data_IF_895045442961
#
_entry.id   IF_895045442961
#
_cell.length_a   1.000
_cell.length_b   1.000
_cell.length_c   1.000
_cell.angle_alpha   90.00
_cell.angle_beta   90.00
_cell.angle_gamma   90.00
#
_symmetry.space_group_name_H-M   'P 1'
#
loop_
_entity.id
_entity.type
_entity.pdbx_description
1 polymer ?
#
# COMPACT_ATOMS: atom_id res chain seq x y z
N UNK A 1 13.62 -10.22 -2.72
CA UNK A 1 12.09 -9.35 -1.85
C UNK A 1 12.25 -8.16 -1.59
N UNK A 2 11.40 -7.72 -1.92
CA UNK A 2 10.71 -5.98 -1.62
C UNK A 2 9.49 -6.28 -0.94
N UNK A 3 9.68 -4.78 -0.24
CA UNK A 3 8.46 -4.31 0.81
C UNK A 3 8.22 -3.19 0.01
N UNK A 4 6.89 -3.64 -0.38
CA UNK A 4 6.30 -2.27 -1.22
C UNK A 4 5.20 -1.40 0.07
N UNK A 5 5.72 -0.21 0.04
CA UNK A 5 4.96 0.33 1.29
C UNK A 5 4.24 1.52 0.56
N UNK A 6 3.28 1.30 0.58
CA UNK A 6 2.30 2.61 0.15
C UNK A 6 1.44 3.22 0.96
N UNK A 7 1.42 4.48 0.86
CA UNK A 7 0.66 5.77 2.04
C UNK A 7 -0.24 6.28 0.48
N UNK A 8 -1.81 6.00 0.84
CA UNK A 8 -3.05 5.78 -0.23
C UNK A 8 -4.18 6.85 0.56
N UNK A 9 -5.36 7.51 -0.38
CA UNK A 9 -6.07 8.01 -0.26
C UNK A 9 -7.28 6.65 1.08
N UNK A 10 -7.53 7.24 1.74
CA UNK A 10 -8.59 6.11 2.72
C UNK A 10 -9.68 5.64 1.78
N UNK A 11 -10.61 7.25 0.78
CA UNK A 11 -11.42 6.71 -0.24
C UNK A 11 -11.06 5.44 -1.41
N UNK A 12 -10.03 5.34 -1.51
CA UNK A 12 -9.27 4.22 -2.29
C UNK A 12 -9.27 2.77 -1.51
N UNK A 13 -8.94 2.76 -0.38
CA UNK A 13 -8.49 1.42 0.28
C UNK A 13 -9.33 0.57 -0.20
N UNK A 14 -10.57 0.16 -0.23
CA UNK A 14 -11.21 -0.80 -1.06
C UNK A 14 -10.97 -1.07 -2.23
N UNK A 15 -11.12 0.15 -2.69
CA UNK A 15 -10.55 -0.31 -4.23
C UNK A 15 -9.05 -0.85 -4.47
N UNK A 16 -8.23 -0.48 -3.92
CA UNK A 16 -7.02 -0.91 -3.89
C UNK A 16 -7.12 -2.68 -3.41
N UNK A 17 -7.55 -2.99 -2.11
CA UNK A 17 -7.76 -4.35 -1.90
C UNK A 17 -8.42 -4.91 -2.84
N UNK A 18 -9.48 -4.85 -3.26
CA UNK A 18 -10.05 -5.43 -4.58
C UNK A 18 -8.75 -5.72 -5.55
N UNK A 19 -8.13 -4.98 -6.58
CA UNK A 19 -7.41 -4.56 -6.95
C UNK A 19 -5.96 -5.76 -6.67
N UNK A 20 -5.09 -5.71 -5.55
CA UNK A 20 -4.17 -6.87 -5.00
C UNK A 20 -4.99 -8.09 -4.68
N UNK A 21 -5.85 -8.48 -4.30
CA UNK A 21 -6.77 -9.78 -4.75
C UNK A 21 -6.79 -9.94 -6.05
N UNK A 22 -6.87 -9.31 -7.33
CA UNK A 22 -7.09 -9.77 -8.49
C UNK A 22 -6.14 -10.15 -9.63
N UNK A 23 -4.67 -9.55 -8.08
CA UNK A 23 -3.57 -9.51 -8.92
C UNK A 23 -2.96 -10.88 -8.13
N UNK A 24 -3.87 -11.59 -7.25
CA UNK A 24 -3.40 -12.82 -6.75
C UNK A 24 -2.43 -12.17 -4.98
N UNK A 25 -2.42 -10.97 -4.45
CA UNK A 25 -1.74 -10.61 -3.53
C UNK A 25 -2.70 -10.39 -2.52
N UNK A 26 -2.87 -12.27 -1.78
CA UNK A 26 -3.31 -12.47 -0.29
C UNK A 26 -3.50 -11.56 0.61
N UNK A 27 -1.89 -11.35 0.57
CA UNK A 27 -1.34 -11.09 2.19
C UNK A 27 -0.70 -9.89 1.97
N UNK A 28 -1.23 -8.54 2.74
CA UNK A 28 -0.68 -7.41 3.76
C UNK A 28 -1.44 -7.03 4.55
N UNK A 29 -0.37 -6.18 4.92
CA UNK A 29 -1.10 -5.88 6.28
C UNK A 29 -1.19 -3.95 6.35
N UNK A 30 -2.08 -3.06 6.60
CA UNK A 30 -2.63 -1.75 7.01
C UNK A 30 -2.65 -1.05 8.16
N UNK A 31 -2.88 0.29 7.81
CA UNK A 31 -2.83 0.86 9.37
C UNK A 31 -3.13 2.25 8.86
N UNK A 32 -4.18 2.73 9.78
CA UNK A 32 -4.46 4.02 9.49
C UNK A 32 -3.45 5.14 9.97
N UNK A 33 -2.73 6.37 9.58
CA UNK A 33 -1.60 6.88 9.76
C UNK A 33 -2.08 8.85 8.87
N UNK A 34 -1.67 9.52 9.67
CA UNK A 34 -2.16 10.70 9.41
C UNK A 34 -1.01 11.54 8.28
N UNK A 35 -1.25 12.27 7.44
CA UNK A 35 -0.46 13.12 6.86
C UNK A 35 -0.30 14.50 6.92
N UNK A 36 1.17 15.16 6.67
CA UNK A 36 0.79 16.46 6.56
C UNK A 36 1.81 16.52 5.27
N UNK A 37 0.80 17.56 4.48
CA UNK A 37 1.39 17.84 3.30
C UNK A 37 1.44 19.58 3.27
N UNK A 38 2.61 19.93 2.56
CA UNK A 38 2.67 21.55 2.11
C UNK A 38 1.38 22.10 1.94
N UNK A 39 0.53 21.68 1.51
CA UNK A 39 -0.79 22.16 0.60
C UNK A 39 -1.44 22.70 1.57
N UNK A 40 -1.38 23.85 2.25
CA UNK A 40 -2.37 23.93 3.66
C UNK A 40 -3.44 24.84 2.94
N UNK A 41 -4.29 24.66 2.11
CA UNK A 41 -5.29 25.16 1.86
C UNK A 41 -6.65 24.98 2.75
N UNK A 42 -6.82 25.69 3.15
CA UNK A 42 -8.13 26.17 4.14
C UNK A 42 -9.14 25.95 2.79
N UNK A 43 -10.50 25.51 3.30
CA UNK A 43 -11.33 24.94 2.66
C UNK A 43 -12.83 25.56 3.50
N UNK A 44 -13.66 26.22 2.48
CA UNK A 44 -14.77 26.74 3.24
C UNK A 44 -16.10 25.95 2.78
N UNK A 45 -16.43 25.27 3.80
CA UNK A 45 -17.45 24.68 3.70
C UNK A 45 -19.17 25.33 4.63
N UNK A 46 -19.84 25.49 4.24
CA UNK A 46 -20.82 26.32 4.94
C UNK A 46 -20.30 27.67 5.50
N UNK A 47 -19.60 28.41 5.49
CA UNK A 47 -19.35 29.14 6.35
C UNK A 47 -18.08 28.95 7.44
N UNK A 48 -17.83 27.10 7.19
CA UNK A 48 -16.39 26.52 8.74
C UNK A 48 -15.44 26.63 7.67
N UNK A 49 -14.39 27.43 8.07
CA UNK A 49 -13.02 26.86 7.18
C UNK A 49 -11.95 25.44 8.31
N UNK A 50 -12.03 24.43 7.20
CA UNK A 50 -11.28 23.42 7.60
C UNK A 50 -10.12 23.57 6.59
N UNK A 51 -9.27 22.72 8.04
CA UNK A 51 -7.85 23.00 7.66
C UNK A 51 -7.57 21.13 7.43
N UNK A 52 -7.19 21.51 5.62
CA UNK A 52 -6.51 20.14 5.28
C UNK A 52 -5.23 19.89 4.88
N UNK A 53 -4.22 20.92 5.99
CA UNK A 53 -2.92 19.75 5.79
C UNK A 53 -2.43 18.46 6.64
N UNK A 54 -3.81 18.52 7.29
CA UNK A 54 -3.80 16.96 8.00
C UNK A 54 -4.83 16.10 7.78
N UNK A 55 -4.26 14.78 6.34
CA UNK A 55 -5.49 14.51 6.37
C UNK A 55 -4.99 12.87 6.67
N UNK A 56 -6.21 12.16 6.93
CA UNK A 56 -6.23 10.74 6.94
C UNK A 56 -5.48 10.03 5.85
N UNK A 57 -4.88 8.87 5.89
CA UNK A 57 -4.11 8.22 4.90
C UNK A 57 -4.41 6.19 5.38
N UNK A 58 -4.15 5.42 4.20
CA UNK A 58 -3.83 4.11 4.84
C UNK A 58 -2.62 3.60 4.33
N UNK A 59 -1.95 2.93 5.02
CA UNK A 59 -0.57 2.87 4.59
C UNK A 59 -0.48 1.17 4.65
N UNK A 60 0.02 0.79 3.31
CA UNK A 60 0.13 -0.36 3.26
C UNK A 60 1.60 -1.30 3.29
N UNK A 61 1.59 -2.44 4.14
CA UNK A 61 2.94 -2.88 3.66
C UNK A 61 2.68 -4.21 3.26
N UNK A 62 3.32 -4.54 1.69
CA UNK A 62 3.57 -5.98 1.07
C UNK A 62 4.75 -6.37 0.81
N UNK A 63 5.13 -7.40 1.13
CA UNK A 63 6.52 -7.92 1.14
C UNK A 63 6.55 -8.87 0.12
N UNK A 64 6.88 -8.50 -1.10
CA UNK A 64 6.95 -9.58 -2.25
C UNK A 64 8.02 -10.20 -3.09
N UNK A 65 8.04 -11.31 -3.95
CA UNK A 65 9.41 -11.66 -4.23
C UNK A 65 9.09 -10.71 -5.48
N UNK A 66 10.83 -10.49 -6.23
CA UNK A 66 11.12 -9.75 -7.05
C UNK A 66 10.20 -9.58 -7.86
N UNK A 67 9.98 -10.65 -8.69
CA UNK A 67 8.90 -10.94 -9.90
C UNK A 67 7.64 -10.29 -9.74
N UNK A 68 7.13 -10.66 -8.38
CA UNK A 68 5.59 -9.20 -8.00
C UNK A 68 5.94 -8.10 -7.82
N UNK A 69 6.79 -7.48 -8.19
CA UNK A 69 7.44 -5.84 -7.23
C UNK A 69 6.53 -5.20 -8.41
N UNK A 70 6.77 -5.70 -9.59
CA UNK A 70 5.84 -4.31 -11.14
C UNK A 70 4.64 -5.14 -10.82
N UNK A 71 3.90 -5.93 -10.72
CA UNK A 71 2.64 -6.35 -10.47
C UNK A 71 1.97 -5.74 -9.68
N UNK A 72 2.77 -5.56 -8.22
CA UNK A 72 2.28 -4.94 -7.32
C UNK A 72 1.94 -3.39 -7.47
N UNK A 73 2.94 -2.86 -7.71
CA UNK A 73 2.98 -1.57 -7.81
C UNK A 73 1.88 -1.64 -8.91
N UNK A 74 1.94 -2.00 -10.01
CA UNK A 74 0.79 -1.70 -11.06
C UNK A 74 -0.63 -1.43 -10.33
N UNK A 75 -1.21 -3.15 -9.45
CA UNK A 75 -2.44 -3.13 -9.34
C UNK A 75 -2.71 -1.78 -7.86
N UNK A 76 -1.44 -1.29 -7.18
CA UNK A 76 -1.87 -0.32 -5.93
C UNK A 76 -1.81 0.98 -7.00
N UNK A 77 -1.04 1.39 -7.80
CA UNK A 77 -1.15 2.54 -8.71
C UNK A 77 -2.88 3.19 -9.20
N UNK A 78 -2.87 1.53 -9.91
CA UNK A 78 -4.24 1.82 -10.79
C UNK A 78 -5.44 1.86 -10.50
N UNK A 79 -5.29 1.55 -9.39
CA UNK A 79 -7.10 1.42 -8.25
C UNK A 79 -6.83 3.10 -7.08
N UNK A 80 -5.24 3.59 -7.01
CA UNK A 80 -5.39 4.74 -6.02
C UNK A 80 -5.48 5.88 -6.76
N UNK A 81 -4.86 5.84 -8.13
CA UNK A 81 -4.85 6.91 -8.95
C UNK A 81 -6.19 7.92 -8.90
N UNK A 82 -5.84 9.08 -8.39
CA UNK A 82 -7.05 10.04 -9.00
C UNK A 82 -6.43 11.03 -10.00
N UNK A 83 -5.09 11.24 -10.12
CA UNK A 83 -4.52 12.42 -11.07
C UNK A 83 -4.53 13.12 -10.26
N UNK A 84 -4.59 13.82 -9.28
CA UNK A 84 -4.92 14.95 -8.15
C UNK A 84 -3.40 15.23 -7.43
N UNK A 85 -3.33 16.01 -6.66
CA UNK A 85 -2.21 16.06 -5.80
C UNK A 85 -2.64 15.44 -4.18
N UNK A 86 -2.01 14.85 -4.10
CA UNK A 86 -2.26 13.68 -2.47
C UNK A 86 -2.49 12.57 -2.63
N UNK A 87 -2.54 12.18 -3.92
CA UNK A 87 -2.85 10.84 -4.00
C UNK A 87 -2.08 9.14 -3.34
N UNK A 88 -0.91 10.20 -3.02
CA UNK A 88 -0.03 9.44 -1.91
C UNK A 88 1.50 8.98 -2.94
N UNK A 89 1.81 8.00 -2.17
CA UNK A 89 3.54 7.39 -3.06
C UNK A 89 3.45 5.92 -2.35
N UNK A 90 4.28 5.27 -3.29
CA UNK A 90 4.69 4.02 -3.21
C UNK A 90 6.38 3.78 -3.15
N UNK A 91 6.73 3.13 -1.83
CA UNK A 91 7.96 2.89 -1.94
C UNK A 91 8.76 1.48 -1.52
N UNK A 92 9.78 1.42 -2.44
CA UNK A 92 10.54 0.13 -2.72
C UNK A 92 11.22 -0.18 -1.98
N UNK A 93 11.42 -0.90 -0.98
CA UNK A 93 12.32 -1.28 -0.20
C UNK A 93 13.01 -2.97 -0.05
N UNK A 94 14.43 -2.58 0.05
CA UNK A 94 14.81 -3.91 -0.16
C UNK A 94 14.79 -4.56 1.53
N UNK A 95 14.45 -6.11 1.38
CA UNK A 95 14.24 -6.64 2.53
C UNK A 95 15.33 -7.96 2.51
N UNK A 96 16.10 -7.95 3.45
CA UNK A 96 17.58 -8.90 3.66
C UNK A 96 16.99 -10.53 3.46
N UNK A 97 15.75 -10.46 4.42
CA UNK A 97 15.42 -11.73 4.41
C UNK A 97 14.08 -11.99 5.49
N UNK A 98 13.11 -13.03 4.85
CA UNK A 98 11.84 -13.45 5.55
C UNK A 98 11.96 -15.04 6.04
N UNK A 99 11.49 -14.99 7.70
CA UNK A 99 11.11 -16.01 8.17
C UNK A 99 9.91 -16.24 8.83
N UNK A 100 9.40 -17.90 7.73
CA UNK A 100 8.08 -18.05 8.27
C UNK A 100 8.06 -18.80 9.68
N UNK A 101 7.05 -17.98 10.25
CA UNK A 101 7.37 -18.73 11.73
C UNK A 101 6.95 -19.68 11.94
N UNK A 102 5.50 -20.42 11.58
CA UNK A 102 5.25 -21.91 11.67
C UNK A 102 6.34 -22.71 11.22
N UNK A 103 6.99 -22.42 10.37
CA UNK A 103 8.17 -23.58 9.50
C UNK A 103 9.64 -23.09 9.96
N UNK A 104 9.85 -21.92 10.25
CA UNK A 104 11.46 -21.95 10.26
C UNK A 104 11.88 -21.49 8.42
N UNK A 105 11.16 -21.96 7.85
CA UNK A 105 11.28 -21.50 6.12
C UNK A 105 12.14 -19.97 6.27
N UNK A 106 12.70 -19.78 5.17
CA UNK A 106 13.66 -18.42 4.73
C UNK A 106 13.64 -18.55 3.35
N UNK A 107 13.62 -17.12 3.19
CA UNK A 107 13.76 -16.38 2.10
C UNK A 107 12.37 -16.67 1.05
N UNK A 108 12.44 -16.44 -0.20
CA UNK A 108 11.67 -16.02 -0.99
C UNK A 108 10.03 -17.34 -0.99
N UNK A 109 10.41 -18.48 -0.04
CA UNK A 109 9.61 -19.90 0.09
C UNK A 109 8.76 -19.64 0.98
N UNK A 110 9.19 -18.32 2.13
CA UNK A 110 8.59 -18.21 3.27
C UNK A 110 7.53 -17.30 2.72
N UNK A 111 7.59 -16.74 1.64
CA UNK A 111 6.21 -15.50 1.71
C UNK A 111 5.35 -15.87 0.30
N UNK A 112 5.03 -17.21 0.54
CA UNK A 112 4.27 -18.32 -0.21
C UNK A 112 3.68 -19.32 -0.13
N UNK A 113 2.54 -19.76 0.11
CA UNK A 113 2.08 -21.20 -0.02
C UNK A 113 2.25 -22.04 -1.49
N UNK A 114 3.17 -23.51 -0.97
CA UNK A 114 3.71 -24.02 -1.92
C UNK A 114 2.59 -24.54 -2.77
N UNK A 115 1.17 -24.68 -2.26
CA UNK A 115 -0.31 -25.20 -2.73
C UNK A 115 -0.52 -24.04 -4.05
N UNK A 116 0.10 -22.58 -3.69
CA UNK A 116 -0.47 -21.59 -5.13
C UNK A 116 0.40 -21.06 -5.85
N UNK A 117 2.00 -21.93 -5.61
CA UNK A 117 2.74 -21.56 -6.42
C UNK A 117 2.44 -21.67 -8.04
N UNK A 118 2.68 -20.77 -8.39
CA UNK A 118 2.46 -20.79 -10.01
C UNK A 118 3.58 -20.47 -10.89
#
# INVERSE_FOLDING_TARGET
MKKIEAIIRKSRFEDVKKALLAADIEWFSYYNVRGEGKMRQARIYRGVMYDTSSIERVLLNIVVRDKNVELTIAAIQGAAQTGEVGDGRIFVIPVLDTVRIRTGERGDIALYNAEKEE
#
